data_IF_145211092538
#
_entry.id   IF_145211092538
#
_cell.length_a   1.000
_cell.length_b   1.000
_cell.length_c   1.000
_cell.angle_alpha   90.00
_cell.angle_beta   90.00
_cell.angle_gamma   90.00
#
_symmetry.space_group_name_H-M   'P 1'
#
loop_
_entity.id
_entity.type
_entity.pdbx_description
1 polymer ?
#
# COMPACT_ATOMS: atom_id res chain seq x y z
N UNK A 1 10.60 -23.26 -23.50
CA UNK A 1 10.18 -21.63 -23.90
C UNK A 1 11.34 -21.15 -25.16
N UNK A 2 10.57 -21.02 -25.80
CA UNK A 2 11.43 -20.09 -27.33
C UNK A 2 12.24 -19.28 -26.46
N UNK A 3 13.62 -19.27 -27.18
CA UNK A 3 14.53 -17.95 -26.86
C UNK A 3 14.13 -16.40 -27.29
N UNK A 4 13.95 -15.55 -26.10
CA UNK A 4 13.73 -13.81 -26.70
C UNK A 4 13.91 -13.76 -27.64
N UNK A 5 15.21 -14.21 -28.06
CA UNK A 5 15.78 -13.45 -29.67
C UNK A 5 15.26 -13.72 -30.20
N UNK A 6 14.47 -15.01 -30.49
CA UNK A 6 13.64 -15.57 -31.87
C UNK A 6 12.60 -15.12 -31.83
N UNK A 7 12.03 -14.18 -30.75
CA UNK A 7 10.53 -13.61 -30.50
C UNK A 7 10.53 -12.26 -30.75
N UNK A 8 11.22 -11.42 -30.17
CA UNK A 8 11.62 -9.74 -30.37
C UNK A 8 12.99 -9.34 -30.88
N UNK A 9 12.85 -7.92 -31.58
CA UNK A 9 13.79 -7.30 -32.75
C UNK A 9 14.12 -5.86 -31.43
N UNK A 10 15.22 -5.85 -31.50
CA UNK A 10 15.38 -4.32 -31.29
C UNK A 10 15.03 -3.70 -32.22
N UNK A 11 14.22 -1.89 -31.27
CA UNK A 11 13.42 -0.97 -32.06
C UNK A 11 12.01 -1.98 -32.84
N UNK A 12 11.79 -3.16 -32.79
CA UNK A 12 10.44 -3.87 -32.95
C UNK A 12 9.28 -2.60 -31.99
N UNK A 13 8.17 -2.35 -32.91
CA UNK A 13 7.33 -1.55 -31.60
C UNK A 13 6.27 -2.66 -31.96
N UNK A 14 6.05 -2.88 -29.98
CA UNK A 14 4.71 -3.12 -29.87
C UNK A 14 4.09 -3.08 -29.10
N UNK A 15 2.83 -3.22 -29.32
CA UNK A 15 1.58 -3.15 -28.30
C UNK A 15 1.67 -3.70 -26.52
N UNK A 16 1.42 -3.12 -25.94
CA UNK A 16 1.72 -3.33 -24.43
C UNK A 16 0.38 -2.70 -23.47
N UNK A 17 0.17 -3.64 -22.61
CA UNK A 17 -0.33 -3.41 -21.00
C UNK A 17 0.62 -3.47 -19.97
N UNK A 18 0.06 -1.99 -19.43
CA UNK A 18 0.81 -2.28 -17.88
C UNK A 18 0.11 -3.37 -17.09
N UNK A 19 1.08 -4.13 -16.64
CA UNK A 19 0.12 -5.43 -15.72
C UNK A 19 0.18 -5.15 -14.03
N UNK A 20 1.31 -4.64 -14.25
CA UNK A 20 2.07 -4.20 -12.38
C UNK A 20 2.47 -2.57 -12.90
N UNK A 21 2.07 -1.97 -11.92
CA UNK A 21 2.60 -0.20 -12.04
C UNK A 21 3.68 -0.41 -11.41
N UNK A 22 5.02 0.72 -11.58
CA UNK A 22 6.03 0.83 -11.21
C UNK A 22 5.80 0.67 -9.49
N UNK A 23 7.00 -0.12 -9.08
CA UNK A 23 7.02 -0.43 -7.25
C UNK A 23 9.00 0.52 -7.39
N UNK A 24 8.38 1.52 -6.28
CA UNK A 24 10.11 1.32 -6.00
C UNK A 24 11.04 2.19 -7.22
N UNK A 25 12.62 1.64 -7.35
CA UNK A 25 13.04 1.76 -9.01
C UNK A 25 12.90 0.96 -9.70
N UNK A 26 12.25 -0.14 -9.63
CA UNK A 26 11.31 -1.22 -10.82
C UNK A 26 10.46 -0.89 -11.46
N UNK A 27 10.68 -0.69 -13.01
CA UNK A 27 10.02 -0.29 -13.59
C UNK A 27 8.03 -1.03 -13.93
N UNK A 28 7.68 -0.50 -14.25
CA UNK A 28 6.24 -1.48 -15.08
C UNK A 28 5.95 -2.60 -15.77
N UNK A 29 5.64 -3.63 -14.86
CA UNK A 29 5.50 -4.52 -15.50
C UNK A 29 4.44 -4.56 -16.87
N UNK A 30 4.84 -5.04 -18.06
CA UNK A 30 4.08 -5.02 -19.37
C UNK A 30 3.85 -6.43 -19.60
N UNK A 31 2.59 -6.74 -20.49
CA UNK A 31 2.40 -7.47 -20.97
C UNK A 31 1.66 -7.67 -22.49
N UNK A 32 1.95 -8.36 -23.51
CA UNK A 32 1.40 -8.10 -24.49
C UNK A 32 -0.48 -8.94 -25.23
N UNK A 33 -0.23 -9.90 -24.25
CA UNK A 33 -1.72 -10.14 -23.61
C UNK A 33 -2.43 -8.96 -23.09
N UNK A 34 -3.36 -8.34 -23.88
CA UNK A 34 -4.40 -7.55 -23.72
C UNK A 34 -5.25 -8.41 -23.09
N UNK A 35 -6.05 -7.28 -21.82
CA UNK A 35 -7.41 -7.26 -21.37
C UNK A 35 -8.30 -6.18 -21.05
N UNK A 36 -9.49 -6.22 -21.35
CA UNK A 36 -10.04 -4.75 -20.92
C UNK A 36 -11.38 -5.49 -19.68
N UNK A 37 -11.10 -4.74 -19.23
CA UNK A 37 -12.30 -5.25 -17.83
C UNK A 37 -13.53 -4.48 -18.02
N UNK A 38 -14.73 -4.81 -17.86
CA UNK A 38 -15.65 -4.20 -17.87
C UNK A 38 -16.49 -4.59 -16.18
N UNK A 39 -17.43 -4.46 -16.09
CA UNK A 39 -18.21 -4.89 -14.68
C UNK A 39 -17.89 -6.65 -14.25
N UNK A 40 -18.66 -6.82 -15.37
CA UNK A 40 -18.93 -8.51 -14.56
C UNK A 40 -17.64 -9.11 -15.86
N UNK A 41 -17.43 -9.12 -16.99
CA UNK A 41 -16.44 -9.23 -17.76
C UNK A 41 -15.14 -8.74 -18.08
N UNK A 42 -14.35 -9.17 -18.70
CA UNK A 42 -12.77 -9.34 -19.07
C UNK A 42 -12.80 -9.77 -20.40
N UNK A 43 -12.60 -8.87 -21.67
CA UNK A 43 -12.55 -9.15 -22.64
C UNK A 43 -10.72 -9.59 -22.65
N UNK A 44 -10.44 -10.54 -24.12
CA UNK A 44 -8.98 -11.16 -23.86
C UNK A 44 -9.79 -11.31 -25.46
N UNK A 45 -8.91 -9.97 -26.21
CA UNK A 45 -8.44 -10.40 -27.49
C UNK A 45 -7.41 -11.39 -28.08
N UNK A 46 -8.14 -12.09 -29.24
CA UNK A 46 -7.36 -12.67 -29.91
C UNK A 46 -7.39 -14.27 -29.00
N UNK A 47 -8.00 -14.78 -28.18
CA UNK A 47 -8.56 -15.67 -27.49
C UNK A 47 -9.92 -16.33 -27.97
N UNK A 48 -9.94 -17.19 -27.99
CA UNK A 48 -11.24 -18.77 -27.38
C UNK A 48 -11.57 -18.38 -26.43
N UNK A 49 -11.09 -18.25 -24.70
CA UNK A 49 -11.02 -18.38 -24.13
C UNK A 49 -12.21 -18.57 -23.21
N UNK A 50 -12.69 -19.18 -22.83
CA UNK A 50 -14.11 -18.63 -21.55
C UNK A 50 -13.87 -19.52 -20.42
N UNK A 51 -13.53 -18.46 -19.20
CA UNK A 51 -13.26 -18.61 -17.93
C UNK A 51 -14.17 -18.17 -16.80
N UNK A 52 -14.02 -18.46 -15.86
CA UNK A 52 -14.83 -17.88 -14.61
C UNK A 52 -13.96 -17.58 -13.33
N UNK A 53 -13.76 -16.64 -12.94
CA UNK A 53 -12.65 -15.75 -11.61
C UNK A 53 -12.24 -17.17 -11.04
N UNK A 54 -11.44 -17.70 -10.39
CA UNK A 54 -10.92 -18.45 -9.61
C UNK A 54 -11.35 -18.65 -8.14
N UNK A 55 -12.10 -17.45 -7.73
CA UNK A 55 -12.67 -16.92 -6.62
C UNK A 55 -14.28 -17.56 -6.55
N UNK A 56 -14.63 -17.53 -7.56
CA UNK A 56 -15.64 -18.24 -6.94
C UNK A 56 -15.50 -19.86 -7.45
N UNK A 57 -16.00 -20.55 -5.92
CA UNK A 57 -15.71 -22.11 -5.40
C UNK A 57 -16.49 -22.89 -6.36
N UNK A 58 -18.20 -22.31 -5.47
CA UNK A 58 -19.15 -23.13 -5.62
C UNK A 58 -19.04 -23.89 -8.02
N UNK A 59 -19.46 -25.00 -7.69
CA UNK A 59 -19.60 -25.38 -8.91
C UNK A 59 -21.02 -24.95 -9.70
N UNK A 60 -22.11 -24.71 -8.72
CA UNK A 60 -23.35 -24.61 -9.51
C UNK A 60 -23.67 -22.98 -9.79
N UNK A 61 -22.69 -22.57 -9.59
CA UNK A 61 -22.79 -21.02 -9.92
C UNK A 61 -21.59 -20.63 -10.97
N UNK A 62 -20.93 -21.23 -11.05
CA UNK A 62 -20.21 -20.92 -11.90
C UNK A 62 -20.99 -21.74 -13.25
N UNK A 63 -20.91 -23.31 -13.49
CA UNK A 63 -21.77 -23.09 -14.18
C UNK A 63 -22.92 -22.58 -14.41
N UNK A 64 -23.96 -22.11 -13.77
CA UNK A 64 -24.98 -20.96 -14.16
C UNK A 64 -24.43 -19.65 -15.16
N UNK A 65 -23.24 -19.09 -14.30
CA UNK A 65 -22.63 -18.04 -15.05
C UNK A 65 -21.75 -18.20 -16.61
N UNK A 66 -21.57 -19.47 -16.84
CA UNK A 66 -20.95 -19.88 -17.92
C UNK A 66 -22.02 -20.18 -18.92
N UNK A 67 -23.58 -20.78 -18.67
CA UNK A 67 -24.59 -20.43 -19.45
C UNK A 67 -25.04 -19.28 -19.63
N UNK A 68 -25.14 -18.35 -18.45
CA UNK A 68 -25.46 -16.78 -19.08
C UNK A 68 -24.81 -15.92 -20.45
N UNK A 69 -23.18 -16.65 -19.74
CA UNK A 69 -22.52 -15.75 -20.52
C UNK A 69 -22.98 -16.15 -21.94
N UNK A 70 -22.71 -17.52 -22.61
CA UNK A 70 -22.79 -18.05 -23.81
C UNK A 70 -24.30 -17.83 -24.13
N UNK A 71 -25.26 -17.74 -23.34
CA UNK A 71 -26.69 -16.97 -23.73
C UNK A 71 -26.34 -15.63 -24.85
N UNK A 72 -25.82 -14.89 -23.79
CA UNK A 72 -25.44 -13.38 -24.22
C UNK A 72 -24.69 -13.30 -25.28
N UNK A 73 -23.24 -14.06 -25.67
CA UNK A 73 -22.81 -14.75 -26.97
C UNK A 73 -23.71 -15.33 -28.15
N UNK A 74 -24.80 -15.88 -27.75
CA UNK A 74 -25.52 -16.51 -28.99
C UNK A 74 -26.31 -15.05 -29.27
N UNK A 75 -26.62 -13.89 -28.36
CA UNK A 75 -27.29 -13.07 -29.04
C UNK A 75 -26.42 -11.49 -29.75
N UNK A 76 -25.16 -11.59 -29.36
CA UNK A 76 -24.35 -10.44 -29.78
C UNK A 76 -23.01 -11.96 -30.02
N UNK A 77 -22.53 -12.40 -31.18
CA UNK A 77 -21.43 -12.91 -31.72
C UNK A 77 -20.21 -12.02 -31.24
N UNK A 78 -19.31 -12.60 -30.55
CA UNK A 78 -17.89 -11.69 -30.74
C UNK A 78 -16.92 -12.94 -30.71
N UNK A 79 -15.74 -12.61 -31.36
CA UNK A 79 -14.97 -13.33 -32.12
C UNK A 79 -13.71 -12.95 -30.59
N UNK A 80 -13.83 -13.55 -29.63
CA UNK A 80 -12.55 -12.97 -28.22
C UNK A 80 -13.25 -14.10 -27.20
N UNK A 81 -11.89 -13.98 -26.39
CA UNK A 81 -12.16 -14.99 -24.77
C UNK A 81 -12.48 -13.93 -23.58
N UNK A 82 -13.09 -14.80 -22.78
CA UNK A 82 -14.18 -13.60 -22.40
C UNK A 82 -13.55 -14.30 -20.13
N UNK A 83 -13.41 -13.46 -19.31
CA UNK A 83 -13.52 -14.12 -18.39
C UNK A 83 -14.61 -13.45 -17.50
N UNK A 84 -15.65 -14.12 -16.55
CA UNK A 84 -16.42 -14.09 -15.95
C UNK A 84 -15.66 -13.07 -14.49
N UNK A 85 -15.87 -11.77 -13.93
CA UNK A 85 -15.82 -11.56 -13.14
C UNK A 85 -16.45 -11.89 -11.41
N UNK A 86 -15.37 -12.03 -10.24
CA UNK A 86 -16.42 -12.08 -8.93
C UNK A 86 -17.42 -11.55 -8.87
N UNK A 87 -17.62 -10.45 -9.61
CA UNK A 87 -18.22 -8.88 -9.33
C UNK A 87 -20.35 -9.85 -9.95
N UNK A 88 -20.09 -11.08 -10.68
CA UNK A 88 -21.11 -11.48 -10.61
C UNK A 88 -22.07 -12.63 -10.11
N UNK A 89 -20.83 -13.12 -9.43
CA UNK A 89 -21.38 -14.45 -8.02
C UNK A 89 -22.41 -14.56 -7.39
N UNK A 90 -22.78 -12.95 -6.89
CA UNK A 90 -23.91 -12.40 -6.39
C UNK A 90 -25.01 -12.26 -6.90
N UNK A 91 -25.17 -11.92 -8.04
CA UNK A 91 -26.33 -11.69 -8.99
C UNK A 91 -27.12 -12.56 -9.56
N UNK A 92 -28.22 -12.80 -8.68
CA UNK A 92 -29.42 -13.61 -9.48
C UNK A 92 -29.89 -13.87 -10.81
N UNK A 93 -29.71 -12.48 -11.83
CA UNK A 93 -30.33 -12.11 -12.69
C UNK A 93 -28.79 -11.27 -13.44
N UNK A 94 -28.01 -11.95 -13.51
CA UNK A 94 -26.77 -11.16 -14.51
C UNK A 94 -27.18 -11.14 -15.89
N UNK A 95 -27.12 -10.10 -16.84
CA UNK A 95 -27.56 -9.80 -18.03
C UNK A 95 -26.11 -9.26 -18.39
N UNK A 96 -25.18 -9.86 -19.36
CA UNK A 96 -24.25 -9.74 -19.98
C UNK A 96 -24.00 -8.85 -20.90
N UNK A 97 -25.23 -8.47 -21.59
CA UNK A 97 -24.95 -7.94 -23.02
C UNK A 97 -24.78 -6.40 -22.88
N UNK A 98 -24.85 -5.50 -21.95
CA UNK A 98 -24.51 -4.46 -21.66
C UNK A 98 -22.99 -4.30 -21.56
N UNK A 99 -22.54 -5.49 -20.76
CA UNK A 99 -20.67 -5.85 -20.85
C UNK A 99 -20.29 -6.19 -22.17
N UNK A 100 -21.00 -7.05 -22.92
CA UNK A 100 -20.48 -7.44 -23.72
C UNK A 100 -20.51 -6.09 -24.87
N UNK A 101 -21.64 -5.26 -25.13
CA UNK A 101 -21.11 -4.11 -25.82
C UNK A 101 -20.55 -3.22 -25.88
N UNK A 102 -20.47 -2.94 -24.05
CA UNK A 102 -19.15 -1.98 -23.44
C UNK A 102 -17.81 -2.26 -24.05
N UNK A 103 -17.67 -3.87 -24.03
CA UNK A 103 -16.22 -4.39 -24.36
C UNK A 103 -15.70 -4.16 -25.35
N UNK A 104 -16.99 -4.97 -26.72
CA UNK A 104 -17.05 -4.56 -27.99
C UNK A 104 -16.85 -3.11 -28.69
N UNK A 105 -17.38 -2.02 -28.32
CA UNK A 105 -17.31 -0.89 -28.24
C UNK A 105 -15.61 0.14 -27.80
N UNK A 106 -15.16 -0.52 -26.59
CA UNK A 106 -14.08 -0.31 -26.93
C UNK A 106 -12.62 -0.66 -26.95
N UNK A 107 -12.70 -1.88 -27.47
CA UNK A 107 -12.21 -2.78 -28.45
C UNK A 107 -11.68 -2.15 -29.68
N UNK A 108 -13.26 -2.05 -30.40
CA UNK A 108 -12.86 -1.48 -31.99
C UNK A 108 -12.32 0.46 -31.62
N UNK A 109 -12.60 0.92 -30.39
CA UNK A 109 -11.71 2.29 -30.56
C UNK A 109 -10.75 1.91 -29.74
N UNK A 110 -10.02 0.62 -29.59
CA UNK A 110 -8.58 0.91 -29.19
C UNK A 110 -7.98 -0.17 -30.42
N UNK A 111 -8.53 -1.01 -31.10
CA UNK A 111 -7.93 -1.26 -32.46
C UNK A 111 -7.40 -0.38 -34.00
N UNK A 112 -8.44 0.77 -33.36
CA UNK A 112 -8.64 1.94 -34.37
C UNK A 112 -7.00 2.80 -34.34
N UNK A 113 -7.03 2.80 -32.62
CA UNK A 113 -6.08 3.73 -31.90
C UNK A 113 -5.14 3.03 -32.29
N UNK A 114 -4.75 1.62 -31.87
CA UNK A 114 -3.63 0.69 -32.06
C UNK A 114 -3.20 1.21 -33.81
N UNK A 115 -3.84 0.99 -34.83
CA UNK A 115 -3.13 1.24 -36.21
C UNK A 115 -2.59 2.62 -36.96
N UNK A 116 -2.79 3.46 -35.88
CA UNK A 116 -2.32 4.72 -36.39
C UNK A 116 -1.33 5.18 -35.39
N UNK A 117 -1.21 4.44 -33.71
CA UNK A 117 -0.65 4.87 -33.15
C UNK A 117 1.09 4.68 -33.24
N UNK A 118 1.89 5.91 -32.94
CA UNK A 118 3.19 6.13 -32.73
C UNK A 118 4.09 5.31 -31.44
N UNK A 119 5.10 4.50 -31.73
CA UNK A 119 5.82 4.43 -30.15
C UNK A 119 5.63 5.34 -29.44
N UNK A 120 5.12 4.85 -28.57
CA UNK A 120 5.73 5.90 -26.73
C UNK A 120 4.15 6.63 -26.57
N UNK A 121 3.26 6.26 -27.85
CA UNK A 121 1.91 6.69 -27.64
C UNK A 121 1.44 6.09 -26.68
N UNK A 122 0.34 6.83 -25.67
CA UNK A 122 -0.97 6.20 -25.09
C UNK A 122 -1.84 5.96 -25.99
N UNK A 123 -2.36 4.61 -26.04
CA UNK A 123 -3.11 4.35 -27.08
C UNK A 123 -5.04 4.48 -26.17
N UNK A 124 -4.71 3.45 -25.11
CA UNK A 124 -6.02 3.74 -23.95
C UNK A 124 -5.43 3.91 -22.40
N UNK A 125 -6.15 4.86 -21.80
CA UNK A 125 -6.09 4.74 -20.54
C UNK A 125 -7.31 4.25 -19.84
N UNK A 126 -7.10 3.52 -18.46
CA UNK A 126 -8.03 2.31 -17.73
C UNK A 126 -8.68 3.73 -17.69
N UNK A 127 -10.12 3.33 -16.91
CA UNK A 127 -10.59 4.29 -16.40
C UNK A 127 -10.47 5.01 -15.40
N UNK A 128 -11.07 6.09 -15.26
CA UNK A 128 -10.83 7.38 -13.80
C UNK A 128 -11.20 6.63 -12.86
N UNK A 129 -10.25 7.16 -11.68
CA UNK A 129 -10.73 6.22 -10.41
C UNK A 129 -12.23 6.11 -10.22
N UNK A 130 -13.17 7.46 -9.95
CA UNK A 130 -14.26 7.35 -9.86
C UNK A 130 -14.84 6.57 -10.96
N UNK A 131 -14.80 5.92 -11.47
CA UNK A 131 -15.49 5.24 -12.74
C UNK A 131 -14.94 4.11 -12.27
N UNK A 132 -13.59 3.82 -11.83
CA UNK A 132 -12.97 2.46 -11.43
C UNK A 132 -13.39 1.81 -9.97
N UNK A 133 -14.37 3.10 -9.00
CA UNK A 133 -15.18 2.82 -7.70
C UNK A 133 -15.78 2.10 -8.14
N UNK A 134 -16.85 2.73 -9.02
CA UNK A 134 -18.42 2.45 -9.65
C UNK A 134 -18.13 0.57 -9.72
N UNK A 135 -17.10 0.46 -11.33
CA UNK A 135 -17.00 -0.80 -11.84
C UNK A 135 -16.74 -1.94 -10.72
N UNK A 136 -15.72 -1.50 -10.13
CA UNK A 136 -14.88 -2.45 -9.05
C UNK A 136 -15.42 -2.70 -7.60
N UNK A 137 -15.67 -1.39 -6.67
CA UNK A 137 -16.13 -1.06 -5.28
C UNK A 137 -17.30 -1.45 -5.38
N UNK A 138 -18.28 -0.67 -5.82
CA UNK A 138 -19.89 -0.32 -5.74
C UNK A 138 -20.33 -2.51 -5.77
N UNK A 139 -21.48 -2.34 -4.80
CA UNK A 139 -21.74 -3.49 -4.53
C UNK A 139 -23.55 -3.27 -4.03
N UNK A 140 -24.27 -4.75 -4.29
CA UNK A 140 -25.57 -4.42 -3.99
C UNK A 140 -25.86 -4.04 -2.74
N UNK A 141 -25.48 -4.45 -1.98
CA UNK A 141 -25.55 -3.49 -0.30
C UNK A 141 -25.18 -2.35 -0.31
N UNK A 142 -24.35 -1.45 -1.39
CA UNK A 142 -24.22 -0.15 -1.00
C UNK A 142 -25.77 0.77 -1.33
N UNK A 143 -25.78 1.54 -0.05
CA UNK A 143 -26.90 2.29 0.03
C UNK A 143 -26.78 3.46 -0.83
N UNK A 144 -25.77 3.96 -0.69
CA UNK A 144 -25.51 5.66 -1.29
C UNK A 144 -24.11 5.71 -1.82
N UNK A 145 -24.07 6.47 -2.57
CA UNK A 145 -22.17 6.98 -3.14
C UNK A 145 -22.96 8.28 -3.58
N UNK A 146 -21.69 9.44 -2.06
CA UNK A 146 -21.93 10.48 -2.52
C UNK A 146 -20.72 11.18 -3.04
N UNK A 147 -21.01 11.63 -3.74
CA UNK A 147 -20.16 12.87 -4.68
C UNK A 147 -20.55 14.30 -4.14
N UNK A 148 -19.30 15.11 -4.27
CA UNK A 148 -19.32 16.66 -3.89
C UNK A 148 -18.95 17.74 -5.23
N UNK A 149 -18.52 16.61 -6.12
CA UNK A 149 -18.40 17.30 -7.97
C UNK A 149 -19.56 17.40 -8.63
N UNK A 150 -19.70 17.83 -9.04
CA UNK A 150 -20.74 17.75 -9.91
C UNK A 150 -20.32 17.64 -11.25
N UNK A 151 -19.38 17.33 -11.91
CA UNK A 151 -18.94 16.97 -12.72
C UNK A 151 -18.64 15.71 -12.84
N UNK A 152 -17.88 15.46 -12.06
CA UNK A 152 -17.90 13.79 -11.48
C UNK A 152 -18.91 12.88 -10.98
N UNK A 153 -19.95 13.65 -10.71
CA UNK A 153 -21.34 13.37 -10.29
C UNK A 153 -21.90 12.76 -11.86
N UNK A 154 -21.73 13.50 -12.94
CA UNK A 154 -22.94 13.39 -13.87
C UNK A 154 -21.74 12.47 -15.01
N UNK A 155 -20.17 12.53 -14.89
CA UNK A 155 -20.02 11.18 -15.47
C UNK A 155 -19.90 9.86 -14.29
N UNK A 156 -19.91 9.79 -13.25
CA UNK A 156 -20.53 8.76 -12.30
C UNK A 156 -21.79 8.24 -12.42
N UNK A 157 -22.67 9.26 -13.02
CA UNK A 157 -24.34 8.89 -13.40
C UNK A 157 -24.46 8.28 -14.60
N UNK A 158 -24.07 8.92 -15.50
CA UNK A 158 -24.02 8.34 -16.83
C UNK A 158 -23.49 6.79 -17.16
N UNK A 159 -22.44 6.66 -16.78
CA UNK A 159 -21.73 5.59 -16.51
C UNK A 159 -22.47 4.41 -15.84
N UNK A 160 -23.21 4.81 -14.91
CA UNK A 160 -23.84 3.62 -14.11
C UNK A 160 -25.49 3.50 -15.23
N UNK A 161 -26.06 4.70 -15.49
CA UNK A 161 -26.98 4.90 -16.42
C UNK A 161 -26.59 3.18 -17.82
N UNK A 162 -25.24 3.50 -18.00
CA UNK A 162 -25.21 2.86 -19.25
C UNK A 162 -24.44 1.18 -18.97
N UNK A 163 -24.14 0.90 -18.41
CA UNK A 163 -23.65 0.09 -17.45
C UNK A 163 -24.29 -0.95 -16.23
N UNK A 164 -24.88 0.11 -15.43
CA UNK A 164 -25.14 -0.76 -14.06
C UNK A 164 -26.30 0.58 -13.69
N UNK A 165 -27.11 0.37 -14.15
CA UNK A 165 -28.77 0.95 -14.05
C UNK A 165 -29.08 0.96 -13.07
N UNK A 166 -28.99 -0.02 -11.80
CA UNK A 166 -29.36 -0.40 -10.96
C UNK A 166 -28.58 0.57 -9.51
N UNK A 167 -27.29 1.23 -9.57
CA UNK A 167 -26.44 1.66 -9.20
C UNK A 167 -26.78 3.21 -9.30
N UNK A 168 -27.54 3.57 -10.58
CA UNK A 168 -27.27 4.55 -10.93
C UNK A 168 -28.19 5.87 -9.93
N UNK A 169 -29.37 5.39 -9.29
CA UNK A 169 -29.72 5.80 -7.81
C UNK A 169 -29.41 6.19 -6.65
N UNK A 170 -28.21 5.06 -6.81
CA UNK A 170 -27.77 5.02 -5.51
C UNK A 170 -26.62 6.29 -5.66
N UNK A 171 -26.23 6.86 -6.94
CA UNK A 171 -25.14 8.13 -6.72
C UNK A 171 -26.24 9.34 -6.60
N UNK A 172 -25.04 9.99 -5.58
CA UNK A 172 -26.25 11.05 -4.94
C UNK A 172 -24.96 12.28 -5.14
N UNK A 173 -25.24 13.82 -5.40
CA UNK A 173 -24.72 14.84 -5.16
C UNK A 173 -24.76 14.92 -3.72
N UNK A 174 -23.51 15.47 -2.94
CA UNK A 174 -23.77 16.00 -1.78
C UNK A 174 -23.54 17.30 -1.81
N UNK A 175 -24.76 18.02 -1.30
CA UNK A 175 -24.71 19.59 -1.42
C UNK A 175 -24.22 20.29 -0.04
N UNK A 176 -23.81 19.84 1.25
CA UNK A 176 -23.44 20.21 2.01
C UNK A 176 -22.08 21.06 2.03
N UNK A 177 -21.32 22.12 2.75
CA UNK A 177 -20.61 23.09 3.09
C UNK A 177 -19.48 22.36 3.69
N UNK A 178 -19.42 21.55 4.52
CA UNK A 178 -18.78 20.66 5.01
C UNK A 178 -17.70 19.69 4.66
N UNK A 179 -16.52 19.44 4.32
CA UNK A 179 -15.75 18.29 3.32
C UNK A 179 -16.81 17.08 3.74
N UNK A 180 -16.92 16.13 2.56
CA UNK A 180 -17.35 14.91 3.08
C UNK A 180 -16.67 13.93 3.70
N UNK A 181 -15.02 14.23 3.63
CA UNK A 181 -14.24 13.13 4.50
C UNK A 181 -14.23 13.68 5.70
N UNK A 182 -14.27 15.10 5.86
CA UNK A 182 -14.51 15.52 7.69
C UNK A 182 -15.87 14.96 8.64
N UNK A 183 -17.01 15.52 7.73
CA UNK A 183 -18.45 14.18 8.01
C UNK A 183 -18.39 13.47 8.46
N UNK A 184 -17.64 12.54 8.10
CA UNK A 184 -17.70 10.73 8.09
C UNK A 184 -16.43 10.30 8.63
N UNK A 185 -15.70 11.44 9.57
CA UNK A 185 -14.33 10.98 10.23
C UNK A 185 -13.30 10.60 8.93
N UNK A 186 -13.49 10.22 7.63
CA UNK A 186 -12.53 9.79 6.85
C UNK A 186 -11.33 10.13 7.19
N UNK A 187 -11.15 11.83 7.26
CA UNK A 187 -9.69 12.11 7.79
C UNK A 187 -8.76 11.71 8.56
N UNK A 188 -10.15 11.64 9.91
CA UNK A 188 -9.28 10.99 10.97
C UNK A 188 -9.04 9.59 10.85
N UNK A 189 -9.33 8.65 9.88
CA UNK A 189 -9.09 7.30 9.21
C UNK A 189 -7.23 7.43 8.55
N UNK A 190 -7.43 8.55 7.88
CA UNK A 190 -6.41 8.42 7.04
C UNK A 190 -5.08 8.86 7.71
N UNK A 191 -5.40 9.86 8.84
CA UNK A 191 -4.10 10.10 9.88
C UNK A 191 -3.76 8.85 10.56
N UNK A 192 -4.74 7.79 11.39
CA UNK A 192 -4.95 6.55 11.98
C UNK A 192 -3.85 6.06 10.81
N UNK A 193 -4.27 5.51 9.66
CA UNK A 193 -3.58 4.51 8.77
C UNK A 193 -2.20 5.05 8.52
N UNK A 194 -1.67 6.39 8.54
CA UNK A 194 -0.45 6.70 8.79
C UNK A 194 0.77 6.36 9.42
N UNK A 195 -0.33 6.75 11.18
CA UNK A 195 0.80 6.88 12.05
C UNK A 195 1.26 4.62 12.56
N UNK A 196 2.49 4.73 13.42
CA UNK A 196 2.91 3.60 13.65
C UNK A 196 2.29 2.40 14.19
N UNK A 197 1.31 3.62 15.07
CA UNK A 197 0.48 2.87 16.15
C UNK A 197 -0.89 3.18 15.98
N UNK A 198 -1.52 1.99 16.33
CA UNK A 198 -3.21 2.26 16.18
C UNK A 198 -3.92 1.03 17.26
N UNK A 199 -4.79 2.21 18.10
CA UNK A 199 -5.35 2.04 18.91
C UNK A 199 -6.80 1.18 18.95
N UNK A 200 -6.66 0.33 19.77
CA UNK A 200 -8.15 -0.88 19.83
C UNK A 200 -8.89 0.12 20.70
N UNK A 201 -9.49 -0.10 20.49
CA UNK A 201 -11.43 -0.23 21.15
C UNK A 201 -11.14 -0.54 22.57
N UNK A 202 -10.99 -1.81 22.85
CA UNK A 202 -10.25 -2.49 24.08
C UNK A 202 -9.46 -1.99 25.15
N UNK A 203 -8.42 -1.12 24.40
CA UNK A 203 -7.43 -0.38 25.05
C UNK A 203 -6.42 -0.71 24.50
N UNK A 204 -5.78 -1.82 24.50
CA UNK A 204 -4.73 -2.38 23.07
C UNK A 204 -4.36 -1.52 22.07
N UNK A 205 -2.98 -1.78 21.41
CA UNK A 205 -2.78 -1.26 20.44
C UNK A 205 -2.00 -2.00 19.63
N UNK A 206 -1.99 -2.08 17.63
CA UNK A 206 -1.10 -2.38 16.99
C UNK A 206 -0.21 -1.66 16.33
N UNK A 207 1.20 -2.27 16.52
CA UNK A 207 2.09 -1.19 16.14
C UNK A 207 2.40 -1.96 14.69
N UNK A 208 2.87 -1.37 13.68
CA UNK A 208 3.25 -1.72 12.51
C UNK A 208 4.44 -0.98 11.88
N UNK A 209 5.49 -2.24 11.33
CA UNK A 209 6.86 -1.82 10.83
C UNK A 209 6.74 -2.46 9.66
N UNK A 210 7.07 -1.28 8.94
CA UNK A 210 7.13 -1.48 7.14
C UNK A 210 8.69 -1.74 7.23
N UNK A 211 9.96 -2.86 6.64
CA UNK A 211 10.85 -3.07 6.54
C UNK A 211 11.38 -3.22 4.66
N UNK A 212 12.14 -3.13 4.19
CA UNK A 212 12.25 -3.53 2.67
C UNK A 212 11.93 -4.79 2.06
N UNK A 213 12.26 -5.92 3.27
CA UNK A 213 11.34 -7.31 2.43
C UNK A 213 10.17 -7.38 3.00
N UNK A 214 9.73 -7.15 4.46
CA UNK A 214 8.58 -7.43 5.04
C UNK A 214 7.93 -6.44 5.94
N UNK A 215 6.50 -6.58 6.48
CA UNK A 215 5.87 -6.03 7.28
C UNK A 215 5.66 -6.79 8.87
N UNK A 216 6.15 -5.93 9.83
CA UNK A 216 5.97 -6.87 11.08
C UNK A 216 4.33 -6.23 11.57
N UNK A 217 3.69 -6.86 12.12
CA UNK A 217 2.19 -5.89 13.15
C UNK A 217 2.94 -6.55 14.44
N UNK A 218 2.99 -6.06 15.19
CA UNK A 218 2.79 -6.22 17.03
C UNK A 218 1.92 -5.82 17.46
N UNK A 219 0.91 -6.87 18.53
CA UNK A 219 -0.41 -6.65 19.04
C UNK A 219 0.14 -6.49 21.03
N UNK A 220 -0.38 -5.40 20.87
CA UNK A 220 0.37 -4.46 22.83
C UNK A 220 -1.16 -4.84 23.82
N UNK A 221 -1.09 -5.49 24.75
CA UNK A 221 -2.23 -5.54 25.52
C UNK A 221 -2.31 -3.94 25.74
N UNK A 222 -3.29 -3.30 26.12
CA UNK A 222 -3.16 -1.70 27.08
C UNK A 222 -3.07 -1.92 28.43
N UNK A 223 -3.86 -0.71 28.99
CA UNK A 223 -3.95 -0.64 30.62
C UNK A 223 -5.14 -1.51 30.83
N UNK A 224 -5.87 -2.19 30.15
CA UNK A 224 -7.25 -2.61 30.57
C UNK A 224 -6.93 -4.09 31.06
N UNK A 225 -6.51 -4.20 31.94
CA UNK A 225 -5.89 -5.61 32.38
C UNK A 225 -7.52 -6.36 33.50
N UNK A 226 -8.06 -6.93 32.99
CA UNK A 226 -9.52 -7.01 33.63
C UNK A 226 -9.87 -7.70 34.73
N UNK A 227 -9.66 -7.20 35.72
CA UNK A 227 -9.97 -7.99 37.09
C UNK A 227 -10.19 -9.29 37.78
N UNK A 228 -10.33 -10.34 36.56
CA UNK A 228 -10.88 -11.24 36.91
C UNK A 228 -10.75 -12.77 35.94
N UNK A 229 -10.41 -12.25 34.62
CA UNK A 229 -9.35 -13.02 33.99
C UNK A 229 -8.69 -12.58 32.76
N UNK A 230 -7.85 -13.10 33.03
CA UNK A 230 -6.03 -12.29 32.11
C UNK A 230 -6.67 -12.85 30.64
N UNK A 231 -6.53 -14.43 30.64
CA UNK A 231 -6.52 -15.14 29.57
C UNK A 231 -7.55 -14.76 28.27
N UNK A 232 -9.15 -14.63 29.09
CA UNK A 232 -10.22 -14.13 28.03
C UNK A 232 -9.64 -12.85 27.36
N UNK A 233 -8.95 -12.46 28.27
CA UNK A 233 -8.84 -10.31 27.99
C UNK A 233 -7.80 -10.55 26.97
N UNK A 234 -6.94 -11.21 26.81
CA UNK A 234 -5.66 -11.44 25.55
C UNK A 234 -6.61 -12.11 24.37
N UNK A 235 -7.54 -13.10 24.61
CA UNK A 235 -8.23 -13.82 23.51
C UNK A 235 -8.86 -12.55 23.15
N UNK A 236 -9.83 -12.10 23.69
CA UNK A 236 -10.41 -10.74 22.97
C UNK A 236 -9.81 -9.79 22.55
N UNK A 237 -8.69 -9.45 23.11
CA UNK A 237 -7.81 -8.58 22.21
C UNK A 237 -7.19 -9.09 21.08
N UNK A 238 -6.44 -10.07 20.88
CA UNK A 238 -6.31 -10.78 19.81
C UNK A 238 -7.64 -11.14 18.90
N UNK A 239 -8.69 -11.19 18.94
CA UNK A 239 -9.94 -11.33 18.09
C UNK A 239 -10.33 -9.87 17.58
N UNK A 240 -10.37 -9.04 18.19
CA UNK A 240 -10.06 -7.23 18.28
C UNK A 240 -8.90 -6.66 16.99
N UNK A 241 -7.99 -7.31 17.04
CA UNK A 241 -6.34 -7.34 16.64
C UNK A 241 -6.56 -7.70 15.32
N UNK A 242 -7.08 -9.34 14.90
CA UNK A 242 -7.00 -9.94 13.69
C UNK A 242 -8.17 -9.00 12.80
N UNK A 243 -9.36 -8.72 13.34
CA UNK A 243 -10.05 -7.61 12.32
C UNK A 243 -9.70 -6.26 11.88
N UNK A 244 -8.88 -5.48 13.37
CA UNK A 244 -7.98 -4.44 12.70
C UNK A 244 -7.04 -4.36 11.71
N UNK A 245 -6.16 -5.31 11.73
CA UNK A 245 -4.99 -6.04 10.55
C UNK A 245 -5.58 -5.65 9.45
N UNK A 246 -6.31 -7.01 9.31
CA UNK A 246 -7.19 -7.10 8.32
C UNK A 246 -7.77 -5.96 7.54
N UNK A 247 -8.05 -5.16 8.37
CA UNK A 247 -8.74 -3.77 7.60
C UNK A 247 -7.56 -2.55 7.57
N UNK A 248 -6.47 -2.55 8.63
CA UNK A 248 -5.47 -1.84 7.92
C UNK A 248 -4.62 -2.39 7.05
N UNK A 249 -4.05 -3.54 7.08
CA UNK A 249 -3.73 -4.15 5.40
C UNK A 249 -4.37 -3.48 3.98
N UNK A 250 -6.12 -3.42 4.21
CA UNK A 250 -6.73 -2.99 2.99
C UNK A 250 -6.26 -1.31 3.04
N UNK A 251 -6.82 -0.65 3.93
CA UNK A 251 -6.79 0.85 3.75
C UNK A 251 -4.98 1.16 3.37
N UNK A 252 -3.98 0.71 4.15
CA UNK A 252 -2.57 1.10 3.99
C UNK A 252 -2.50 0.50 3.06
N UNK A 253 -2.50 -0.40 2.25
CA UNK A 253 -2.14 -1.05 0.98
C UNK A 253 -0.80 -1.90 1.00
N UNK A 254 -0.57 -2.57 2.35
CA UNK A 254 0.43 -3.30 2.83
C UNK A 254 0.13 -4.57 1.69
N UNK A 255 1.71 -5.20 1.52
CA UNK A 255 1.99 -5.88 0.65
C UNK A 255 2.98 -6.56 0.73
N UNK A 256 3.42 -8.06 0.02
CA UNK A 256 4.70 -8.61 0.83
C UNK A 256 4.12 -9.55 1.56
N UNK A 257 5.44 -9.76 2.22
CA UNK A 257 5.54 -10.75 3.34
C UNK A 257 5.13 -10.05 4.21
N UNK A 258 3.97 -10.78 5.37
CA UNK A 258 3.54 -9.75 6.37
C UNK A 258 3.65 -11.08 7.54
N UNK A 259 4.19 -10.36 9.04
CA UNK A 259 4.29 -10.91 10.08
C UNK A 259 3.85 -10.48 10.97
N UNK A 260 2.77 -11.41 11.41
CA UNK A 260 2.00 -10.76 12.93
C UNK A 260 1.95 -11.74 14.22
N UNK A 261 2.53 -10.84 15.20
CA UNK A 261 3.00 -11.22 16.35
C UNK A 261 1.70 -11.16 17.11
N UNK A 262 0.71 -12.27 17.37
CA UNK A 262 -0.34 -11.68 18.62
C UNK A 262 0.11 -12.31 19.80
N UNK A 263 -0.80 -11.68 21.03
CA UNK A 263 -0.47 -12.47 22.08
C UNK A 263 -0.82 -13.77 22.56
N UNK A 264 0.54 -14.41 23.38
CA UNK A 264 0.69 -15.74 23.06
C UNK A 264 -0.98 -16.13 24.17
N UNK A 265 -1.37 -17.47 23.21
CA UNK A 265 -2.54 -17.91 23.79
C UNK A 265 -2.57 -19.56 24.14
N UNK A 266 -2.47 -19.75 25.32
CA UNK A 266 -2.12 -21.13 26.13
C UNK A 266 -3.17 -21.83 25.17
N UNK A 267 -4.56 -21.82 25.39
CA UNK A 267 -5.40 -22.59 24.76
C UNK A 267 -5.14 -23.05 23.41
N UNK A 268 -5.38 -24.13 22.85
CA UNK A 268 -5.73 -24.56 21.46
C UNK A 268 -7.03 -24.04 20.78
N UNK A 269 -7.92 -24.21 21.19
CA UNK A 269 -9.02 -23.76 20.87
C UNK A 269 -9.50 -22.57 20.53
N UNK A 270 -8.52 -21.28 21.66
CA UNK A 270 -8.79 -19.92 21.65
C UNK A 270 -7.42 -19.86 20.32
N UNK A 271 -6.83 -20.25 19.91
CA UNK A 271 -5.72 -20.57 18.77
C UNK A 271 -6.47 -20.30 17.33
N UNK A 272 -7.03 -21.56 17.08
CA UNK A 272 -8.10 -22.03 16.73
C UNK A 272 -8.63 -20.87 16.13
N UNK A 273 -9.78 -20.47 17.12
CA UNK A 273 -10.66 -19.14 16.61
C UNK A 273 -10.24 -18.22 16.08
N UNK A 274 -9.21 -17.54 16.71
CA UNK A 274 -8.25 -16.76 16.30
C UNK A 274 -8.06 -16.74 14.76
N UNK A 275 -7.36 -17.69 14.31
CA UNK A 275 -7.18 -18.28 13.07
C UNK A 275 -8.23 -18.02 12.14
N UNK A 276 -9.33 -18.71 12.34
CA UNK A 276 -10.52 -18.67 11.81
C UNK A 276 -11.26 -17.35 11.81
N UNK A 277 -11.11 -16.75 12.69
CA UNK A 277 -11.75 -15.57 12.51
C UNK A 277 -10.37 -14.28 11.17
N UNK A 278 -9.02 -14.54 11.78
CA UNK A 278 -8.36 -13.56 10.63
C UNK A 278 -8.19 -13.69 9.54
N UNK A 279 -8.49 -15.42 9.40
CA UNK A 279 -9.06 -16.10 7.90
C UNK A 279 -10.56 -15.22 7.11
N UNK A 280 -11.36 -15.30 7.87
CA UNK A 280 -12.67 -14.50 7.52
C UNK A 280 -12.71 -13.51 7.73
N UNK A 281 -11.88 -12.46 7.89
CA UNK A 281 -11.47 -10.79 7.99
C UNK A 281 -10.62 -10.27 7.05
N UNK A 282 -9.97 -11.23 6.17
CA UNK A 282 -8.63 -11.18 5.32
C UNK A 282 -9.80 -11.79 4.17
N UNK A 283 -10.38 -12.38 4.09
CA UNK A 283 -11.43 -13.31 2.99
C UNK A 283 -12.19 -11.70 1.98
N UNK A 284 -12.27 -10.73 3.39
CA UNK A 284 -12.82 -9.75 2.56
C UNK A 284 -12.05 -8.81 2.00
N UNK A 285 -10.56 -9.45 1.79
CA UNK A 285 -9.87 -8.42 1.15
C UNK A 285 -10.31 -9.08 -0.53
N UNK A 286 -10.01 -8.16 -1.51
CA UNK A 286 -9.94 -8.38 -3.08
C UNK A 286 -8.75 -8.59 -3.45
N UNK A 287 -8.18 -8.39 -2.80
CA UNK A 287 -6.43 -9.14 -2.70
C UNK A 287 -5.99 -10.55 -2.44
N UNK A 288 -5.44 -10.99 -3.30
CA UNK A 288 -5.01 -12.41 -3.16
C UNK A 288 -4.18 -12.45 -1.51
N UNK A 289 -4.77 -12.65 -0.75
CA UNK A 289 -3.77 -13.48 0.49
C UNK A 289 -3.65 -14.62 0.98
N UNK A 290 -2.77 -15.42 1.16
CA UNK A 290 -2.52 -16.77 1.88
C UNK A 290 -2.04 -16.10 3.01
N UNK A 291 -2.18 -17.19 3.74
CA UNK A 291 -2.16 -17.31 5.63
C UNK A 291 -1.37 -18.57 5.59
N UNK A 292 -0.28 -18.47 6.17
CA UNK A 292 0.12 -19.74 7.26
C UNK A 292 -0.30 -20.05 8.16
N UNK A 293 -0.31 -21.68 8.77
CA UNK A 293 -0.52 -21.70 10.00
C UNK A 293 0.04 -21.04 10.59
N UNK A 294 0.01 -20.32 12.16
CA UNK A 294 0.90 -20.10 13.17
C UNK A 294 1.72 -20.82 13.47
N UNK A 295 3.33 -20.04 13.75
CA UNK A 295 4.86 -20.83 14.21
C UNK A 295 5.02 -21.81 15.37
N UNK A 296 5.82 -22.54 15.73
CA UNK A 296 5.76 -22.29 16.93
C UNK A 296 6.29 -20.82 17.79
N UNK A 297 6.36 -20.04 17.21
CA UNK A 297 6.97 -18.73 18.01
C UNK A 297 5.75 -18.36 18.43
N UNK A 298 4.52 -17.88 17.66
CA UNK A 298 3.37 -17.86 17.86
C UNK A 298 3.26 -16.40 16.59
N UNK A 299 3.93 -16.62 16.10
CA UNK A 299 4.06 -15.95 14.67
C UNK A 299 2.75 -16.63 13.95
N UNK A 300 2.25 -15.47 13.21
CA UNK A 300 1.15 -15.72 11.95
C UNK A 300 1.81 -15.05 10.72
N UNK A 301 2.32 -16.08 9.89
CA UNK A 301 2.82 -15.63 7.79
C UNK A 301 1.87 -14.91 7.49
N UNK A 302 1.34 -14.08 6.71
CA UNK A 302 0.83 -13.86 5.62
C UNK A 302 1.55 -13.23 4.36
N UNK A 303 1.21 -13.70 3.24
CA UNK A 303 1.36 -13.30 2.23
C UNK A 303 0.26 -12.50 1.36
N UNK A 304 0.40 -11.13 1.16
CA UNK A 304 -0.59 -10.18 0.11
C UNK A 304 0.27 -9.84 -0.74
N UNK A 305 -0.65 -10.14 -2.20
CA UNK A 305 -0.16 -9.57 -3.25
C UNK A 305 0.19 -8.35 -3.00
N UNK A 306 1.50 -7.38 -3.83
CA UNK A 306 1.93 -6.21 -4.05
C UNK A 306 0.50 -5.79 -5.83
N UNK A 307 0.20 -4.71 -5.56
CA UNK A 307 -0.61 -4.42 -6.71
C UNK A 307 0.05 -2.76 -7.09
N UNK A 308 0.03 -1.81 -5.89
CA UNK A 308 0.98 -0.76 -6.04
C UNK A 308 1.25 -0.21 -4.80
N UNK A 309 1.85 0.45 -4.65
CA UNK A 309 2.61 1.25 -3.24
C UNK A 309 1.78 1.33 -2.03
N UNK A 310 2.42 1.64 -0.68
CA UNK A 310 1.51 1.10 0.36
C UNK A 310 1.19 2.82 0.24
N UNK A 311 0.11 2.78 1.47
CA UNK A 311 -0.86 4.31 1.47
C UNK A 311 0.57 5.41 2.29
N UNK A 312 1.19 4.67 2.64
CA UNK A 312 3.02 5.65 3.38
C UNK A 312 3.43 5.84 2.61
N UNK A 313 3.69 5.24 2.03
CA UNK A 313 4.74 5.93 0.51
C UNK A 313 4.49 6.25 -0.28
N UNK A 314 2.81 6.34 -0.80
CA UNK A 314 2.15 7.65 -1.94
C UNK A 314 2.05 9.00 -1.16
N UNK A 315 2.17 8.88 0.49
CA UNK A 315 1.58 10.13 1.09
C UNK A 315 3.10 10.83 1.99
N UNK A 316 3.94 10.40 2.18
CA UNK A 316 5.35 10.69 2.59
C UNK A 316 6.55 11.08 2.37
N UNK A 317 7.40 10.86 2.46
CA UNK A 317 8.92 11.44 2.40
C UNK A 317 9.73 10.80 2.70
N UNK A 318 10.77 9.95 2.78
CA UNK A 318 11.40 9.30 3.53
C UNK A 318 12.53 11.02 4.35
N UNK A 319 12.48 10.66 5.87
CA UNK A 319 12.89 11.85 6.36
C UNK A 319 14.46 12.39 5.70
N UNK A 320 14.99 13.38 5.08
CA UNK A 320 15.90 13.92 5.09
C UNK A 320 17.24 13.79 6.33
N UNK A 321 17.20 13.53 7.30
CA UNK A 321 17.73 14.01 7.97
C UNK A 321 18.35 12.40 9.12
N UNK A 322 17.57 11.74 8.90
CA UNK A 322 17.97 10.55 9.38
C UNK A 322 17.82 9.60 8.25
N UNK A 323 17.20 9.67 6.82
CA UNK A 323 17.18 8.94 5.79
C UNK A 323 16.04 7.65 6.27
N UNK A 324 15.15 7.60 6.29
CA UNK A 324 14.27 6.52 7.03
C UNK A 324 15.16 5.68 8.40
N UNK A 325 15.72 5.75 9.37
CA UNK A 325 16.25 5.07 9.89
C UNK A 325 15.42 5.32 11.52
N UNK A 326 14.83 6.15 11.37
CA UNK A 326 13.83 6.85 12.25
C UNK A 326 14.54 6.97 13.79
N UNK A 327 16.04 7.00 14.09
CA UNK A 327 16.84 7.34 15.15
C UNK A 327 18.04 8.63 14.78
N UNK A 328 19.02 8.66 15.40
CA UNK A 328 19.79 9.54 14.98
C UNK A 328 20.60 9.34 16.53
N UNK A 329 22.13 9.60 15.94
CA UNK A 329 23.27 9.79 16.84
C UNK A 329 22.77 10.73 17.80
N UNK A 330 23.25 10.33 19.42
CA UNK A 330 23.29 11.25 20.35
C UNK A 330 24.64 12.45 20.27
N UNK A 331 24.08 13.89 20.96
CA UNK A 331 25.08 15.03 20.89
C UNK A 331 26.24 14.47 21.35
N UNK A 332 26.54 13.86 22.78
CA UNK A 332 27.16 12.88 22.99
C UNK A 332 28.21 11.89 22.19
N UNK A 333 28.04 11.50 21.60
CA UNK A 333 28.19 9.89 20.13
C UNK A 333 29.21 11.08 19.38
N UNK A 334 28.09 12.29 19.05
CA UNK A 334 28.95 13.19 18.39
C UNK A 334 30.24 14.01 18.75
N UNK A 335 30.34 14.45 19.99
CA UNK A 335 31.13 15.11 20.76
C UNK A 335 32.45 13.64 20.71
N UNK A 336 32.48 13.11 21.07
CA UNK A 336 33.14 11.82 20.77
C UNK A 336 33.79 11.47 19.34
N UNK A 337 33.13 11.85 18.13
CA UNK A 337 33.41 11.71 16.76
C UNK A 337 33.96 12.96 16.57
N UNK A 338 33.60 14.01 16.76
CA UNK A 338 34.67 15.28 16.60
C UNK A 338 36.19 15.05 17.00
N UNK A 339 36.32 14.79 18.79
CA UNK A 339 37.33 14.73 18.91
C UNK A 339 38.36 13.57 18.54
N UNK A 340 37.91 12.26 17.83
CA UNK A 340 38.61 11.36 17.58
C UNK A 340 38.66 12.04 16.11
N UNK A 341 38.20 12.80 15.07
CA UNK A 341 38.74 13.59 13.77
C UNK A 341 39.70 14.77 14.05
N UNK A 342 39.55 15.32 15.21
CA UNK A 342 40.44 16.59 15.38
C UNK A 342 41.83 16.06 15.60
N UNK A 343 41.56 14.88 16.46
CA UNK A 343 43.02 13.85 16.70
C UNK A 343 43.68 13.44 15.38
N UNK A 344 42.89 12.62 14.56
CA UNK A 344 43.24 12.22 13.11
C UNK A 344 43.91 13.69 12.55
N UNK A 345 43.38 14.72 12.37
CA UNK A 345 43.51 15.89 11.55
C UNK A 345 44.99 16.60 12.21
N UNK A 346 44.94 16.75 13.25
CA UNK A 346 46.18 16.92 13.95
C UNK A 346 47.51 16.25 14.07
N UNK A 347 47.43 14.84 13.47
CA UNK A 347 48.55 13.78 12.97
C UNK A 347 48.67 14.23 11.84
N UNK A 348 47.41 14.47 11.10
CA UNK A 348 47.93 14.42 9.32
C UNK A 348 48.22 15.80 8.66
N UNK A 349 47.85 16.79 9.62
CA UNK A 349 47.92 18.23 9.21
C UNK A 349 48.53 19.68 10.07
N UNK A 350 49.99 20.53 10.31
CA UNK A 350 50.48 21.00 11.13
C UNK A 350 48.91 22.22 10.75
N UNK A 351 47.74 22.38 11.38
CA UNK A 351 46.94 23.61 11.15
C UNK A 351 47.66 24.45 12.60
N UNK A 352 47.25 25.62 12.48
CA UNK A 352 46.80 26.38 13.57
C UNK A 352 45.81 26.41 14.56
N UNK A 353 44.67 26.02 14.27
CA UNK A 353 43.75 25.65 15.08
C UNK A 353 43.24 24.94 14.49
N UNK A 354 41.60 24.65 14.91
CA UNK A 354 41.02 23.89 14.60
C UNK A 354 38.89 25.19 14.59
N UNK A 355 38.33 24.59 13.89
CA UNK A 355 36.94 25.21 13.86
C UNK A 355 36.03 24.32 13.77
N UNK A 356 35.35 24.00 15.36
CA UNK A 356 34.30 23.11 15.01
C UNK A 356 33.11 23.77 14.65
N UNK A 357 32.28 23.75 12.97
CA UNK A 357 30.91 23.76 12.89
C UNK A 357 29.91 22.73 13.35
N UNK A 358 29.00 22.97 14.02
CA UNK A 358 27.97 21.63 14.43
C UNK A 358 26.52 22.37 14.68
N UNK A 359 25.11 21.62 14.59
CA UNK A 359 23.92 21.85 15.57
C UNK A 359 24.33 22.56 17.10
N UNK A 360 23.22 23.18 17.92
CA UNK A 360 23.00 23.86 18.85
C UNK A 360 23.05 22.99 19.58
N UNK A 361 23.03 21.69 19.72
CA UNK A 361 22.50 20.73 20.91
C UNK A 361 24.08 20.20 20.86
N UNK A 362 24.85 19.73 20.04
CA UNK A 362 26.23 19.38 19.96
C UNK A 362 27.10 20.23 20.70
N UNK A 363 27.24 21.70 20.16
CA UNK A 363 27.84 22.94 20.61
C UNK A 363 27.65 22.75 22.14
N UNK A 364 26.12 23.04 22.77
CA UNK A 364 26.07 22.94 24.16
C UNK A 364 26.68 21.52 24.73
N UNK A 365 26.26 20.69 24.43
CA UNK A 365 27.05 19.44 24.68
C UNK A 365 28.71 19.68 25.25
N UNK A 366 29.23 19.84 24.04
CA UNK A 366 30.72 19.89 23.98
C UNK A 366 31.05 21.24 24.65
N UNK A 367 30.25 22.75 25.42
CA UNK A 367 30.65 23.45 25.99
C UNK A 367 29.76 23.00 27.92
N UNK A 368 29.50 22.32 28.16
CA UNK A 368 28.95 21.74 29.12
C UNK A 368 29.45 20.40 29.73
N UNK A 369 28.61 19.28 29.53
CA UNK A 369 29.13 17.97 30.13
C UNK A 369 30.24 17.08 29.54
N UNK A 370 30.73 18.08 28.38
CA UNK A 370 31.87 17.57 27.53
C UNK A 370 33.07 18.63 27.53
N UNK A 371 32.51 19.47 28.15
CA UNK A 371 34.10 20.66 28.16
C UNK A 371 34.99 19.94 28.94
N UNK A 372 35.07 19.08 29.93
CA UNK A 372 36.54 18.80 30.56
C UNK A 372 36.96 18.14 28.83
N UNK A 373 36.62 17.28 28.46
CA UNK A 373 37.31 16.28 27.37
C UNK A 373 37.65 17.40 26.44
N UNK A 374 36.95 18.38 26.12
CA UNK A 374 37.13 19.48 24.81
C UNK A 374 38.49 20.11 25.53
N UNK A 375 38.73 20.38 26.84
CA UNK A 375 39.62 21.22 27.36
C UNK A 375 41.20 20.07 27.18
N UNK A 376 41.08 18.32 28.10
CA UNK A 376 42.28 17.48 27.52
C UNK A 376 42.41 17.79 26.18
N UNK A 377 41.58 17.48 25.36
CA UNK A 377 41.69 17.53 23.64
C UNK A 377 42.68 18.40 22.99
N UNK A 378 42.10 20.28 23.41
CA UNK A 378 43.61 20.77 23.00
C UNK A 378 44.66 21.10 24.04
N UNK A 379 44.59 21.03 24.95
CA UNK A 379 45.73 20.46 26.06
C UNK A 379 46.55 19.56 25.28
N UNK A 380 45.98 18.43 25.21
CA UNK A 380 47.12 17.09 24.44
C UNK A 380 47.52 17.69 22.74
N UNK A 381 46.86 18.55 21.91
CA UNK A 381 47.19 18.84 20.42
C UNK A 381 48.00 20.00 20.74
N UNK A 382 47.80 21.26 21.66
CA UNK A 382 48.76 22.60 21.93
C UNK A 382 47.88 23.12 20.93
N UNK A 383 47.14 23.06 20.50
CA UNK A 383 46.40 24.51 19.37
C UNK A 383 44.72 24.72 20.43
N UNK A 384 44.26 25.66 19.76
CA UNK A 384 43.11 26.14 20.13
C UNK A 384 41.73 25.63 19.35
N UNK A 385 40.68 25.34 19.88
CA UNK A 385 39.37 24.76 19.28
C UNK A 385 38.46 25.65 19.49
N UNK A 386 38.37 26.37 18.41
CA UNK A 386 36.76 26.85 17.79
C UNK A 386 35.94 26.55 17.74
N UNK A 387 34.52 26.40 18.61
CA UNK A 387 33.23 26.28 18.03
C UNK A 387 32.17 27.30 17.86
N UNK A 388 31.79 27.03 16.62
CA UNK A 388 30.44 27.59 16.11
C UNK A 388 29.15 26.87 15.59
N UNK A 389 28.07 27.60 15.94
CA UNK A 389 26.96 26.82 15.77
C UNK A 389 26.18 27.05 14.56
N UNK A 390 26.30 26.02 13.58
CA UNK A 390 25.12 26.00 12.47
C UNK A 390 24.04 26.03 12.37
N UNK A 391 23.07 26.80 12.69
CA UNK A 391 21.68 26.65 12.58
C UNK A 391 20.95 25.62 11.70
N UNK A 392 21.59 25.27 9.99
CA UNK A 392 20.98 24.86 8.77
C UNK A 392 21.19 23.60 9.53
N UNK A 393 22.28 22.87 9.82
CA UNK A 393 22.98 21.41 10.35
C UNK A 393 22.01 20.97 10.91
N UNK A 394 21.83 19.00 10.81
CA UNK A 394 21.09 18.17 11.69
C UNK A 394 21.99 18.12 12.74
N UNK A 395 21.78 17.15 13.91
CA UNK A 395 22.06 16.83 15.10
C UNK A 395 23.50 16.00 14.27
N UNK A 396 23.53 15.47 13.59
CA UNK A 396 24.54 14.21 13.06
C UNK A 396 25.73 14.86 11.99
N UNK A 397 25.46 15.85 11.38
CA UNK A 397 26.03 17.07 10.90
C UNK A 397 26.73 17.54 11.65
N UNK A 398 28.59 17.75 11.58
CA UNK A 398 29.26 18.83 12.05
C UNK A 398 30.73 18.42 10.94
N UNK A 399 31.10 19.70 10.93
CA UNK A 399 32.50 20.41 10.13
C UNK A 399 33.55 20.47 11.27
N UNK A 400 34.54 19.91 10.84
CA UNK A 400 36.40 20.45 11.42
C UNK A 400 36.81 20.95 10.02
N UNK A 401 36.88 22.32 10.39
CA UNK A 401 37.75 23.26 9.22
C UNK A 401 38.92 23.55 9.74
N UNK A 402 40.31 23.28 9.43
CA UNK A 402 41.58 23.32 9.84
C UNK A 402 41.79 25.21 9.44
N UNK A 403 42.79 25.97 10.49
CA UNK A 403 42.59 27.15 10.51
C UNK A 403 44.09 27.45 10.61
#
# INVERSE_FOLDING_TARGET
>A
RPDITELVSEGQEIVVQVAKDPIGTKGARLTTQLSIPSRYLVLLPGSEHRGISQRIQDVDERDRLLQALDTALKQRPTEAGFIVRTAADSQHSVNFEADLEFLHRSWQQIERKIASARAGELIHADLPLSLRVIRDLARDDVEKIRVDSRETYALMHQFAVDLMPQLADCIEIYPGERPIFDLYSIEDEIHRALNRTVDLKSGGSLVFDQTEAMTTVDVNTGRFVGKRNLEETLFKTNMEAAQAIARQLRLRNIGGIIIVDFIDLEDEDHRRQLMDAFERALARDRTRCHIADMSVLGLVEVTRKRTRESLERGMTETCPHCQGRGTQKTAQTLCYEIFREILREARAFEAKGYLVMASQTVIDMLLDEESTGLADLQEFIGKPIRLQVEPTQNQESYDVVLM
#
